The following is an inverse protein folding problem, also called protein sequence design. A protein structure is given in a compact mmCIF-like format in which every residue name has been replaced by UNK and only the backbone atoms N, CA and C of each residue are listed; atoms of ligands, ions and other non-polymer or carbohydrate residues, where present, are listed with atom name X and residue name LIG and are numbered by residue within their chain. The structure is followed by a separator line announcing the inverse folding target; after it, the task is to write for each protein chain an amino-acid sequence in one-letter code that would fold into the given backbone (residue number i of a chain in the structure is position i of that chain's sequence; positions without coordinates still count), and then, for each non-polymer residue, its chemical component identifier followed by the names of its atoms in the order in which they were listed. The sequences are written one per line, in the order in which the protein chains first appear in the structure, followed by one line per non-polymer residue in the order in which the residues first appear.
data_IF_035540620729
#
_entry.id   IF_035540620729
#
_cell.length_a   1.000
_cell.length_b   1.000
_cell.length_c   1.000
_cell.angle_alpha   90.00
_cell.angle_beta   90.00
_cell.angle_gamma   90.00
#
_symmetry.space_group_name_H-M   'P 1'
#
loop_
_entity.id
_entity.type
_entity.pdbx_description
1 polymer ?
#
# COMPACT_ATOMS: atom_id res chain seq x y z
N UNK A 1 44.58 -5.48 5.06
CA UNK A 1 43.24 -5.04 4.18
C UNK A 1 42.66 -4.79 5.34
N UNK A 2 41.97 -3.60 5.70
CA UNK A 2 41.15 -3.77 6.92
C UNK A 2 39.74 -4.59 6.51
N UNK A 3 39.27 -5.60 7.48
CA UNK A 3 38.01 -6.11 6.91
C UNK A 3 36.63 -5.50 6.42
N UNK A 4 36.12 -5.53 5.69
CA UNK A 4 35.53 -4.52 5.01
C UNK A 4 33.91 -5.00 6.21
N UNK A 5 33.94 -4.64 7.00
CA UNK A 5 32.81 -4.55 7.84
C UNK A 5 31.21 -4.21 7.14
N UNK A 6 30.93 -5.21 6.28
CA UNK A 6 29.41 -4.94 6.20
C UNK A 6 27.94 -4.96 6.76
N UNK A 7 27.36 -3.58 6.93
CA UNK A 7 26.37 -3.60 8.27
C UNK A 7 25.18 -4.95 8.42
N UNK A 8 25.31 -4.78 9.60
CA UNK A 8 24.80 -5.92 9.87
C UNK A 8 23.08 -5.87 10.13
N UNK A 9 22.35 -7.17 10.07
CA UNK A 9 21.01 -7.07 10.12
C UNK A 9 20.65 -6.49 11.96
N UNK A 10 19.67 -5.61 12.11
CA UNK A 10 19.29 -5.31 13.40
C UNK A 10 19.13 -6.01 14.36
N UNK A 11 19.81 -5.88 15.27
CA UNK A 11 19.64 -6.89 16.89
C UNK A 11 17.84 -6.61 17.16
N UNK A 12 17.64 -7.49 17.74
CA UNK A 12 16.23 -7.78 18.00
C UNK A 12 16.06 -6.78 19.38
N UNK A 13 16.67 -6.40 20.40
CA UNK A 13 16.56 -5.37 21.12
C UNK A 13 16.52 -3.86 20.65
N UNK A 14 17.29 -3.69 19.50
CA UNK A 14 17.06 -2.46 18.80
C UNK A 14 16.13 -1.81 18.53
N UNK A 15 15.55 -2.66 18.26
CA UNK A 15 14.17 -2.27 17.14
C UNK A 15 12.83 -1.35 18.12
N UNK A 16 12.69 -0.55 16.92
CA UNK A 16 11.45 0.85 17.06
C UNK A 16 10.54 -0.44 17.12
N UNK A 17 9.92 -1.03 18.66
CA UNK A 17 8.74 -1.92 18.51
C UNK A 17 7.59 -1.23 18.08
N UNK A 18 7.27 0.16 18.01
CA UNK A 18 6.14 1.26 17.02
C UNK A 18 6.24 0.75 15.55
N UNK A 19 7.25 0.89 15.25
CA UNK A 19 7.56 0.73 13.70
C UNK A 19 6.93 -0.96 13.79
N UNK A 20 6.83 -1.58 14.09
CA UNK A 20 6.69 -3.13 14.07
C UNK A 20 5.06 -3.30 14.15
N UNK A 21 4.71 -2.61 15.26
CA UNK A 21 2.94 -2.02 15.57
C UNK A 21 2.35 -1.85 14.31
N UNK A 22 2.95 -0.42 14.29
CA UNK A 22 2.62 0.53 12.64
C UNK A 22 2.14 -0.11 11.57
N UNK A 23 3.23 -1.37 11.37
CA UNK A 23 3.69 -2.43 9.99
C UNK A 23 1.88 -3.45 10.33
N UNK A 24 2.16 -4.15 11.24
CA UNK A 24 1.05 -5.07 11.81
C UNK A 24 -0.21 -4.49 11.51
N UNK A 25 -0.44 -3.17 11.61
CA UNK A 25 -1.65 -2.46 11.69
C UNK A 25 -2.01 -2.18 10.53
N UNK A 26 -1.08 -1.54 9.68
CA UNK A 26 -1.13 -1.41 7.86
C UNK A 26 -1.39 -2.54 7.36
N UNK A 27 -0.84 -3.57 7.55
CA UNK A 27 -0.94 -4.99 6.95
C UNK A 27 -2.32 -5.70 7.04
N UNK A 28 -3.22 -5.52 8.02
CA UNK A 28 -4.63 -5.63 8.28
C UNK A 28 -5.61 -4.39 7.16
N UNK A 29 -4.89 -3.66 7.64
CA UNK A 29 -5.93 -2.72 6.49
C UNK A 29 -5.62 -2.72 4.99
N UNK A 30 -4.34 -3.01 4.35
CA UNK A 30 -4.21 -3.85 3.05
C UNK A 30 -4.99 -5.19 2.98
N UNK A 31 -4.96 -6.17 4.04
CA UNK A 31 -6.02 -6.80 3.56
C UNK A 31 -7.72 -6.55 3.63
N UNK A 32 -7.65 -5.92 4.35
CA UNK A 32 -9.22 -5.21 4.28
C UNK A 32 -9.64 -4.80 2.89
N UNK A 33 -8.78 -4.02 2.73
CA UNK A 33 -9.01 -3.37 1.28
C UNK A 33 -8.60 -4.23 -0.16
N UNK A 34 -7.37 -5.20 -0.05
CA UNK A 34 -7.32 -5.94 -0.95
C UNK A 34 -8.33 -7.33 -1.55
N UNK A 35 -9.16 -7.80 -0.12
CA UNK A 35 -10.09 -8.65 -0.22
C UNK A 35 -11.23 -8.43 -1.26
N UNK A 36 -11.35 -7.61 -2.04
CA UNK A 36 -12.24 -7.11 -3.02
C UNK A 36 -11.82 -7.92 -3.97
N UNK A 37 -10.38 -7.14 -4.58
CA UNK A 37 -10.17 -8.00 -5.77
C UNK A 37 -9.50 -9.09 -5.62
N UNK A 38 -9.28 -10.15 -4.17
CA UNK A 38 -9.17 -10.92 -4.57
C UNK A 38 -10.09 -11.97 -4.64
N UNK A 39 -11.67 -11.34 -4.16
CA UNK A 39 -12.58 -12.17 -4.40
C UNK A 39 -13.65 -12.01 -5.93
N UNK A 40 -13.48 -11.26 -6.03
CA UNK A 40 -13.73 -10.49 -7.74
C UNK A 40 -12.14 -10.04 -8.74
N UNK A 41 -12.87 -9.33 -9.86
CA UNK A 41 -12.09 -8.52 -10.35
C UNK A 41 -11.19 -6.85 -10.08
N UNK A 42 -9.76 -7.22 -10.14
CA UNK A 42 -9.28 -5.96 -9.66
C UNK A 42 -10.15 -4.53 -9.81
N UNK A 43 -10.34 -4.21 -11.04
CA UNK A 43 -10.83 -3.06 -11.79
C UNK A 43 -12.32 -2.63 -11.00
N UNK A 44 -13.11 -3.62 -10.69
CA UNK A 44 -14.32 -3.06 -9.69
C UNK A 44 -13.32 -2.54 -8.15
N UNK A 45 -12.31 -3.36 -7.58
CA UNK A 45 -12.05 -3.05 -6.39
C UNK A 45 -11.25 -1.46 -5.95
N UNK A 46 -11.06 -0.98 -6.97
CA UNK A 46 -10.78 0.36 -6.95
C UNK A 46 -11.91 1.43 -7.55
N UNK A 47 -12.97 1.35 -7.79
CA UNK A 47 -13.85 2.01 -7.71
C UNK A 47 -14.99 2.86 -7.52
N UNK A 48 -14.46 2.47 -5.82
CA UNK A 48 -15.07 3.23 -4.37
C UNK A 48 -16.31 2.28 -4.05
N UNK A 49 -17.65 2.94 -4.28
CA UNK A 49 -18.75 2.21 -3.46
C UNK A 49 -19.69 1.65 -4.71
N UNK A 50 -19.17 0.13 -4.98
CA UNK A 50 -20.26 -0.03 -6.37
C UNK A 50 -21.86 -0.47 -6.31
N UNK A 51 -22.34 0.96 -7.29
CA UNK A 51 -23.56 0.68 -7.03
C UNK A 51 -24.01 -0.73 -7.05
N UNK A 52 -23.69 -2.12 -7.19
CA UNK A 52 -24.28 -3.55 -7.55
C UNK A 52 -24.53 -3.84 -6.10
N UNK A 53 -23.55 -3.32 -5.30
CA UNK A 53 -24.21 -3.86 -3.84
C UNK A 53 -25.12 -3.08 -3.24
N UNK A 54 -26.08 -3.85 -2.92
CA UNK A 54 -27.50 -3.44 -1.85
C UNK A 54 -27.19 -3.89 0.12
N UNK A 55 -28.70 -3.19 0.48
CA UNK A 55 -28.27 -3.76 1.94
C UNK A 55 -27.43 -3.98 2.89
N UNK A 56 -26.70 -4.84 3.43
CA UNK A 56 -25.69 -4.75 4.15
C UNK A 56 -24.51 -4.64 3.81
N UNK A 57 -24.17 -5.50 2.37
CA UNK A 57 -23.14 -5.65 1.48
C UNK A 57 -22.50 -3.73 1.12
N UNK A 58 -23.77 -3.63 1.01
CA UNK A 58 -23.45 -1.81 0.25
C UNK A 58 -22.89 -0.86 1.62
N UNK A 59 -23.51 -1.30 2.86
CA UNK A 59 -22.69 -0.98 3.70
C UNK A 59 -21.15 -0.91 4.34
N UNK A 60 -21.43 -2.49 3.83
CA UNK A 60 -19.65 -3.00 3.97
C UNK A 60 -18.82 -2.56 3.23
N UNK A 61 -19.08 -2.43 1.70
CA UNK A 61 -18.47 -1.69 1.02
C UNK A 61 -18.25 -0.29 1.54
N UNK A 62 -19.33 0.50 1.63
CA UNK A 62 -18.89 2.29 1.87
C UNK A 62 -17.97 2.54 3.15
N UNK A 63 -18.13 1.27 4.21
CA UNK A 63 -17.06 0.86 5.17
C UNK A 63 -15.81 1.24 5.19
N UNK A 64 -15.52 0.14 3.75
CA UNK A 64 -13.94 -0.05 3.72
C UNK A 64 -13.58 0.79 3.11
N UNK A 65 -14.59 2.04 2.15
CA UNK A 65 -14.57 3.16 1.19
C UNK A 65 -13.76 4.33 1.99
N UNK A 66 -14.91 4.42 2.99
CA UNK A 66 -14.62 5.48 3.98
C UNK A 66 -13.36 5.37 4.75
N UNK A 67 -13.12 4.23 5.32
CA UNK A 67 -12.43 4.13 6.46
C UNK A 67 -11.21 2.98 6.17
N UNK A 68 -10.97 2.53 5.20
CA UNK A 68 -9.83 1.84 4.75
C UNK A 68 -9.67 2.08 3.77
N UNK A 69 -10.08 1.94 2.28
CA UNK A 69 -9.84 2.39 0.75
C UNK A 69 -9.16 3.34 0.39
N UNK A 70 -7.75 3.19 0.40
CA UNK A 70 -6.74 4.67 0.43
C UNK A 70 -5.82 5.09 1.52
N UNK A 71 -6.29 4.87 2.84
CA UNK A 71 -5.71 5.24 3.82
C UNK A 71 -4.33 4.48 4.32
N UNK A 72 -4.25 2.77 3.90
CA UNK A 72 -3.33 1.93 4.16
C UNK A 72 -2.51 1.86 3.36
N UNK A 73 -2.76 2.03 1.85
CA UNK A 73 -1.27 2.10 0.94
C UNK A 73 -0.45 3.13 1.26
N UNK A 74 -1.11 4.29 1.69
CA UNK A 74 -0.67 5.83 1.99
C UNK A 74 0.18 5.22 3.45
N UNK A 75 -0.75 4.46 4.21
CA UNK A 75 0.60 4.28 5.63
C UNK A 75 1.60 3.56 5.09
N UNK A 76 1.32 2.57 4.43
CA UNK A 76 2.78 1.49 4.01
C UNK A 76 3.85 2.28 2.94
N UNK A 77 3.22 3.22 2.18
CA UNK A 77 4.19 4.10 1.36
C UNK A 77 4.93 5.50 2.31
N UNK A 78 4.23 5.46 4.21
CA UNK A 78 4.72 6.56 4.72
C UNK A 78 5.78 5.61 4.92
N UNK A 79 5.42 4.44 5.91
CA UNK A 79 6.46 3.53 6.68
C UNK A 79 7.68 2.96 5.65
N UNK A 80 7.31 3.17 4.39
CA UNK A 80 8.47 2.39 3.53
C UNK A 80 9.66 3.85 3.40
N UNK A 81 8.99 4.88 3.26
CA UNK A 81 10.36 5.94 3.01
C UNK A 81 10.88 6.26 4.62
N UNK A 82 10.11 5.86 6.18
CA UNK A 82 10.60 5.75 7.39
C UNK A 82 11.59 4.84 7.40
N UNK A 83 11.42 3.31 6.48
CA UNK A 83 12.55 2.81 6.75
C UNK A 83 13.97 2.81 6.02
N UNK A 84 13.69 3.49 4.71
CA UNK A 84 14.64 4.74 3.94
C UNK A 84 15.33 5.07 4.87
N UNK A 85 14.86 5.89 5.62
CA UNK A 85 15.66 7.04 5.96
C UNK A 85 16.37 6.46 7.47
N UNK A 86 15.78 5.24 8.26
CA UNK A 86 16.73 4.91 9.71
C UNK A 86 17.53 4.08 8.39
N UNK A 87 17.50 3.45 7.64
CA UNK A 87 18.14 2.59 6.86
C UNK A 87 19.95 3.65 6.33
N UNK A 88 19.16 4.96 6.23
CA UNK A 88 20.32 5.77 5.36
C UNK A 88 20.92 6.37 6.83
N UNK A 89 20.29 7.01 7.86
CA UNK A 89 20.83 7.37 9.52
C UNK A 89 21.93 6.49 10.05
N UNK A 90 21.21 5.23 9.63
CA UNK A 90 22.71 4.24 10.66
C UNK A 90 23.51 4.21 9.51
N UNK A 91 23.72 4.12 8.06
CA UNK A 91 24.44 3.81 7.46
C UNK A 91 25.86 4.59 7.46
N UNK A 92 24.75 6.49 7.44
CA UNK A 92 25.74 7.44 8.10
C UNK A 92 26.27 7.44 9.54
N UNK A 93 25.87 7.13 10.06
CA UNK A 93 26.43 6.79 11.76
C UNK A 93 27.73 5.91 11.97
N UNK A 94 27.40 4.77 10.95
CA UNK A 94 28.26 3.43 10.94
C UNK A 94 29.51 3.80 9.80
N UNK A 95 29.53 5.36 9.49
CA UNK A 95 30.44 5.66 8.13
C UNK A 95 30.75 4.86 7.55
N UNK A 96 29.60 4.31 6.48
CA UNK A 96 29.71 3.54 5.78
C UNK A 96 28.94 3.78 4.38
N UNK A 97 28.79 2.41 3.34
CA UNK A 97 28.72 3.14 1.76
C UNK A 97 26.85 2.81 1.86
N UNK A 98 25.90 3.77 1.93
CA UNK A 98 24.71 3.48 1.72
C UNK A 98 24.14 3.22 0.23
N UNK A 99 24.65 3.71 -0.95
CA UNK A 99 24.36 3.53 -1.89
C UNK A 99 24.19 2.07 -2.41
N UNK A 100 25.50 1.83 -2.71
CA UNK A 100 25.22 0.08 -3.03
C UNK A 100 24.21 -0.93 -2.00
N UNK A 101 24.18 -0.91 -0.68
CA UNK A 101 23.10 -1.46 -0.08
C UNK A 101 21.73 -1.21 -0.52
N UNK A 102 21.44 -0.26 -0.51
CA UNK A 102 20.10 0.51 -0.61
C UNK A 102 19.63 0.24 -2.17
N UNK A 103 20.59 0.03 -3.14
CA UNK A 103 19.87 -0.70 -4.61
C UNK A 103 19.85 -1.86 -4.24
N UNK A 104 20.67 -2.97 -3.76
CA UNK A 104 20.68 -4.47 -3.74
C UNK A 104 19.32 -4.53 -3.16
N UNK A 105 18.83 -3.95 -2.18
CA UNK A 105 17.64 -4.05 -1.18
C UNK A 105 16.69 -3.69 -2.22
N UNK A 106 16.59 -2.73 -3.37
CA UNK A 106 15.30 -1.98 -4.30
C UNK A 106 15.19 -3.45 -5.38
N UNK A 107 16.63 -3.74 -5.62
CA UNK A 107 16.76 -4.60 -6.79
C UNK A 107 15.95 -5.89 -5.95
N UNK A 108 15.98 -6.51 -4.91
CA UNK A 108 15.93 -7.64 -4.11
C UNK A 108 14.13 -7.66 -4.04
N UNK A 109 14.00 -6.57 -3.72
CA UNK A 109 12.21 -6.27 -3.81
C UNK A 109 11.88 -6.08 -4.79
N UNK A 110 12.07 -5.34 -5.87
CA UNK A 110 11.55 -5.42 -7.40
C UNK A 110 11.74 -6.91 -7.82
N UNK A 111 12.31 -7.69 -7.98
CA UNK A 111 12.49 -9.33 -8.09
C UNK A 111 11.46 -10.11 -7.44
N UNK A 112 11.48 -9.76 -5.88
CA UNK A 112 10.48 -10.44 -5.19
C UNK A 112 9.06 -10.19 -5.61
N UNK A 113 8.97 -8.50 -6.19
CA UNK A 113 7.41 -8.23 -6.68
C UNK A 113 7.28 -8.22 -8.18
N UNK A 114 8.25 -8.35 -8.87
CA UNK A 114 7.86 -9.18 -10.10
C UNK A 114 7.39 -10.55 -10.38
N UNK A 115 8.14 -11.27 -9.24
CA UNK A 115 7.39 -12.78 -9.21
C UNK A 115 6.16 -12.53 -8.30
N UNK A 116 5.90 -11.95 -7.64
CA UNK A 116 4.43 -12.14 -6.70
C UNK A 116 3.32 -11.34 -8.09
N UNK A 117 3.51 -10.30 -9.06
CA UNK A 117 2.56 -9.81 -9.44
C UNK A 117 2.33 -10.84 -10.68
N UNK A 118 3.49 -11.40 -11.39
CA UNK A 118 3.01 -12.37 -12.10
C UNK A 118 2.58 -14.07 -11.87
N UNK A 119 3.17 -14.50 -10.74
CA UNK A 119 3.04 -15.69 -10.11
C UNK A 119 2.37 -15.68 -8.95
N UNK A 120 1.80 -14.77 -8.42
CA UNK A 120 0.72 -14.89 -7.01
C UNK A 120 -0.41 -13.79 -7.65
N UNK A 121 0.08 -12.68 -7.25
CA UNK A 121 -1.46 -11.74 -7.78
C UNK A 121 -1.27 -10.25 -8.55
N UNK A 122 -2.28 -9.81 -8.78
CA UNK A 122 -2.22 -8.73 -9.83
C UNK A 122 -2.15 -7.24 -9.06
N UNK A 123 -2.64 -7.33 -7.85
CA UNK A 123 -2.39 -6.43 -7.39
C UNK A 123 -1.57 -5.97 -6.13
N UNK A 124 -0.48 -6.35 -7.05
CA UNK A 124 1.03 -6.16 -6.46
C UNK A 124 1.52 -4.38 -6.16
N UNK A 125 1.69 -3.96 -5.03
CA UNK A 125 2.50 -2.94 -4.65
C UNK A 125 4.05 -2.90 -4.53
N UNK A 126 4.53 -3.58 -4.83
CA UNK A 126 5.86 -4.04 -4.56
C UNK A 126 6.83 -3.55 -5.72
N UNK A 127 6.42 -3.69 -6.97
CA UNK A 127 7.29 -3.21 -8.08
C UNK A 127 7.13 -1.55 -8.38
N UNK A 128 6.25 -1.17 -7.60
CA UNK A 128 5.73 0.14 -7.82
C UNK A 128 6.96 0.74 -6.61
N UNK A 129 6.75 0.12 -5.33
CA UNK A 129 7.88 0.72 -4.37
C UNK A 129 8.90 0.32 -4.76
N UNK A 130 9.16 -0.59 -5.27
CA UNK A 130 10.46 -0.57 -6.19
C UNK A 130 10.93 0.62 -6.91
N UNK A 131 10.45 0.53 -7.98
CA UNK A 131 10.45 1.94 -9.03
C UNK A 131 10.55 3.35 -8.57
N UNK A 132 9.30 3.47 -7.43
CA UNK A 132 9.48 5.18 -6.50
C UNK A 132 10.91 5.20 -5.80
N UNK A 133 11.07 3.90 -5.28
CA UNK A 133 12.95 3.64 -3.77
C UNK A 133 13.72 4.15 -5.12
N UNK A 134 13.87 3.96 -6.01
CA UNK A 134 14.77 4.95 -6.44
C UNK A 134 14.67 6.41 -6.71
N UNK A 135 14.01 7.02 -7.17
CA UNK A 135 13.44 8.14 -6.89
C UNK A 135 13.86 8.87 -5.89
N UNK A 136 13.14 8.18 -4.49
CA UNK A 136 13.47 8.35 -3.50
C UNK A 136 14.96 8.70 -2.82
N UNK A 137 16.24 7.73 -3.48
CA UNK A 137 17.47 8.32 -3.74
C UNK A 137 17.42 9.24 -3.81
N UNK A 138 17.36 9.98 -5.15
CA UNK A 138 18.04 11.21 -5.43
C UNK A 138 17.03 12.52 -4.72
N UNK A 139 16.36 12.27 -3.80
CA UNK A 139 15.80 13.01 -2.66
C UNK A 139 16.52 13.39 -1.18
N UNK A 140 17.47 12.18 -1.23
CA UNK A 140 18.20 12.21 0.06
C UNK A 140 19.03 13.43 0.31
N UNK A 141 19.51 14.35 -0.08
CA UNK A 141 19.76 15.65 -0.18
C UNK A 141 19.33 16.73 0.28
N UNK A 142 18.19 16.65 0.53
CA UNK A 142 16.81 17.35 0.23
C UNK A 142 17.12 17.51 2.03
N UNK A 143 16.84 19.11 2.50
CA UNK A 143 16.85 19.39 3.95
C UNK A 143 15.97 18.25 4.73
N UNK A 144 16.02 18.86 6.09
CA UNK A 144 14.67 17.75 6.58
C UNK A 144 13.99 18.98 6.97
N UNK A 145 14.08 20.39 6.68
CA UNK A 145 13.28 21.17 6.84
C UNK A 145 12.10 21.74 5.73
N UNK A 146 12.54 21.59 4.67
CA UNK A 146 11.80 21.25 3.59
C UNK A 146 11.35 20.01 2.93
N UNK A 147 11.54 19.20 3.35
CA UNK A 147 10.96 17.61 3.11
C UNK A 147 9.50 17.43 3.12
N UNK A 148 9.09 17.74 4.11
CA UNK A 148 7.14 18.16 4.19
C UNK A 148 6.86 18.61 3.19
N UNK A 149 7.22 19.86 2.68
CA UNK A 149 6.55 20.96 1.42
C UNK A 149 6.82 20.32 0.15
N UNK A 150 8.09 19.51 0.08
CA UNK A 150 8.37 19.01 -1.36
C UNK A 150 7.61 17.62 -1.43
N UNK A 151 7.08 17.00 -0.05
CA UNK A 151 5.96 15.70 -0.18
C UNK A 151 5.19 16.11 -0.41
N UNK A 152 4.76 17.42 0.12
CA UNK A 152 2.95 17.78 0.03
C UNK A 152 2.78 18.12 -1.33
N UNK A 153 3.71 18.96 -1.91
CA UNK A 153 4.32 19.46 -3.38
C UNK A 153 3.44 18.19 -4.38
N UNK A 154 4.43 17.06 -3.67
CA UNK A 154 4.93 15.74 -4.98
C UNK A 154 3.26 15.16 -4.74
N UNK A 155 3.36 14.57 -3.98
CA UNK A 155 2.11 14.18 -3.45
C UNK A 155 0.64 15.15 -4.57
N UNK A 156 0.42 16.23 -3.88
CA UNK A 156 -0.30 16.69 -4.91
C UNK A 156 -0.62 16.80 -6.28
N UNK A 157 0.66 16.63 -6.68
CA UNK A 157 0.44 16.43 -8.18
C UNK A 157 -0.49 15.25 -9.00
N UNK A 158 -1.01 13.89 -8.26
CA UNK A 158 -1.87 12.91 -8.57
C UNK A 158 -3.10 13.77 -8.36
N UNK A 159 -3.94 14.14 -7.46
CA UNK A 159 -5.00 15.11 -7.14
C UNK A 159 -5.35 16.47 -8.00
N UNK A 160 -4.46 17.10 -8.14
CA UNK A 160 -4.26 18.23 -9.17
C UNK A 160 -4.58 17.95 -10.84
N UNK A 161 -3.68 16.41 -11.06
CA UNK A 161 -4.21 15.89 -12.52
C UNK A 161 -5.50 15.67 -12.64
N UNK A 162 -5.83 14.68 -11.53
CA UNK A 162 -7.49 14.58 -11.57
C UNK A 162 -8.42 15.57 -12.13
N UNK A 163 -7.85 16.69 -11.28
CA UNK A 163 -9.16 17.76 -11.16
C UNK A 163 -8.90 18.57 -12.79
N UNK A 164 -7.70 18.35 -12.90
CA UNK A 164 -7.27 18.97 -14.42
C UNK A 164 -7.94 18.01 -15.29
N UNK A 165 -8.02 16.86 -15.87
CA UNK A 165 -8.79 16.08 -16.61
C UNK A 165 -10.00 16.11 -16.27
N UNK A 166 -10.95 16.05 -15.42
CA UNK A 166 -12.56 16.47 -14.89
C UNK A 166 -12.60 17.77 -15.32
N UNK A 167 -11.92 18.94 -15.26
CA UNK A 167 -12.24 20.20 -15.65
C UNK A 167 -12.08 20.03 -17.00
N UNK A 168 -11.37 19.53 -17.69
CA UNK A 168 -10.71 19.21 -19.48
C UNK A 168 -12.05 18.59 -19.87
N UNK A 169 -12.30 17.77 -19.25
CA UNK A 169 -13.68 17.01 -19.64
C UNK A 169 -15.00 17.56 -19.72
N UNK A 170 -15.12 18.38 -18.77
CA UNK A 170 -16.56 19.23 -18.45
C UNK A 170 -16.32 20.75 -19.78
N UNK A 171 -15.36 21.33 -19.82
CA UNK A 171 -15.02 22.37 -21.14
C UNK A 171 -15.26 21.80 -22.48
N UNK A 172 -14.66 20.48 -22.26
CA UNK A 172 -15.00 19.97 -23.84
C UNK A 172 -16.43 19.81 -24.18
N UNK A 173 -17.38 19.29 -23.12
CA UNK A 173 -18.59 18.94 -23.44
C UNK A 173 -19.28 20.33 -23.17
N UNK A 174 -18.41 21.45 -22.94
CA UNK A 174 -19.28 22.82 -23.24
C UNK A 174 -19.60 23.14 -24.77
N UNK A 175 -18.89 22.60 -25.72
CA UNK A 175 -19.22 22.79 -26.90
C UNK A 175 -19.80 21.61 -27.69
N UNK A 176 -21.09 21.79 -28.11
CA UNK A 176 -21.72 20.68 -28.97
C UNK A 176 -21.18 19.54 -30.19
N UNK A 177 -20.16 20.60 -30.52
CA UNK A 177 -19.48 19.12 -31.68
C UNK A 177 -18.36 18.61 -31.01
N UNK A 178 -17.87 18.96 -30.07
CA UNK A 178 -16.67 17.94 -29.37
C UNK A 178 -16.97 17.38 -28.05
N UNK A 179 -18.53 17.55 -27.76
CA UNK A 179 -19.34 17.08 -26.51
C UNK A 179 -19.45 15.38 -27.44
N UNK A 180 -19.93 15.37 -28.73
CA UNK A 180 -19.88 14.11 -28.87
C UNK A 180 -18.78 13.08 -29.61
N UNK A 181 -17.69 13.44 -29.54
CA UNK A 181 -16.53 12.85 -29.91
C UNK A 181 -16.11 12.55 -28.62
N UNK A 182 -16.19 13.46 -27.46
CA UNK A 182 -16.03 13.37 -26.33
C UNK A 182 -17.03 12.02 -25.30
N UNK A 183 -18.22 12.03 -25.79
CA UNK A 183 -19.05 10.76 -25.52
C UNK A 183 -18.74 9.47 -25.59
N UNK A 184 -18.32 9.84 -27.63
CA UNK A 184 -17.90 8.70 -27.97
C UNK A 184 -16.90 7.72 -27.09
N UNK A 185 -15.75 8.92 -27.37
CA UNK A 185 -13.93 8.12 -26.54
C UNK A 185 -14.92 7.71 -25.07
N UNK A 186 -15.55 8.22 -24.48
CA UNK A 186 -16.11 7.61 -22.87
C UNK A 186 -16.89 6.46 -23.25
N UNK A 187 -17.77 6.47 -23.95
CA UNK A 187 -18.29 4.70 -24.55
C UNK A 187 -17.24 3.74 -24.65
N UNK A 188 -16.13 4.12 -25.83
CA UNK A 188 -15.53 3.11 -25.90
C UNK A 188 -14.57 2.52 -24.74
N UNK A 189 -14.33 3.96 -24.16
CA UNK A 189 -13.64 3.60 -22.72
C UNK A 189 -14.10 2.56 -21.77
N UNK A 190 -15.75 3.25 -21.46
CA UNK A 190 -16.43 2.03 -20.42
C UNK A 190 -16.28 0.59 -21.06
N UNK A 191 -16.52 0.44 -22.94
CA UNK A 191 -16.48 -0.97 -23.53
C UNK A 191 -14.88 -1.02 -22.88
N UNK A 192 -13.75 -0.57 -23.29
CA UNK A 192 -12.66 -1.14 -23.01
C UNK A 192 -12.90 -1.58 -21.13
N UNK A 193 -13.73 -0.88 -20.25
CA UNK A 193 -13.28 -1.41 -18.96
C UNK A 193 -14.42 -2.59 -18.56
N UNK A 194 -15.34 -2.76 -19.26
CA UNK A 194 -16.55 -4.28 -18.95
C UNK A 194 -15.30 -5.00 -19.45
N UNK A 195 -15.02 -4.81 -20.83
CA UNK A 195 -13.76 -6.01 -21.81
C UNK A 195 -13.04 -6.73 -20.81
N UNK A 196 -12.24 -5.46 -20.20
CA UNK A 196 -11.20 -5.81 -19.00
C UNK A 196 -11.86 -7.21 -17.87
N UNK A 197 -12.46 -6.11 -17.10
CA UNK A 197 -13.72 -7.39 -16.05
C UNK A 197 -13.88 -8.45 -16.45
N UNK A 198 -14.32 -8.37 -17.62
CA UNK A 198 -14.82 -9.78 -18.46
C UNK A 198 -13.57 -10.52 -18.69
N UNK A 199 -12.41 -10.13 -19.54
CA UNK A 199 -10.95 -11.12 -19.36
C UNK A 199 -10.51 -11.41 -18.00
N UNK A 200 -10.65 -10.27 -16.41
CA UNK A 200 -10.23 -11.14 -15.45
C UNK A 200 -11.09 -11.90 -14.73
N UNK A 201 -12.36 -11.63 -14.85
CA UNK A 201 -13.19 -12.92 -14.74
C UNK A 201 -13.28 -14.35 -15.41
N UNK A 202 -13.19 -14.15 -16.86
CA UNK A 202 -12.71 -15.65 -17.48
C UNK A 202 -11.57 -16.46 -16.98
N UNK A 203 -10.31 -15.26 -16.83
CA UNK A 203 -9.13 -15.91 -16.44
C UNK A 203 -8.89 -16.28 -14.91
N UNK A 204 -9.19 -14.99 -14.02
CA UNK A 204 -9.47 -15.53 -12.76
C UNK A 204 -10.71 -16.29 -12.09
N UNK A 205 -12.31 -16.36 -12.55
CA UNK A 205 -12.86 -16.92 -12.02
C UNK A 205 -12.85 -18.52 -12.78
N UNK A 206 -12.68 -18.73 -13.57
CA UNK A 206 -12.47 -20.14 -14.44
C UNK A 206 -11.61 -20.81 -15.32
N UNK A 207 -10.48 -19.83 -15.04
CA UNK A 207 -9.40 -19.91 -16.18
C UNK A 207 -8.30 -20.94 -15.85
N UNK A 208 -6.95 -22.02 -16.11
CA UNK A 208 -6.13 -22.47 -15.70
C UNK A 208 -4.88 -21.35 -15.30
N UNK A 209 -4.06 -21.61 -14.18
CA UNK A 209 -3.19 -21.09 -14.18
C UNK A 209 -2.61 -20.17 -14.57
N UNK A 210 -1.92 -20.52 -15.92
CA UNK A 210 -1.29 -20.04 -17.42
C UNK A 210 -2.05 -19.14 -17.69
N UNK A 211 -3.45 -19.19 -17.64
CA UNK A 211 -4.28 -17.54 -18.09
C UNK A 211 -4.50 -16.66 -17.44
N UNK A 212 -4.18 -17.45 -16.09
CA UNK A 212 -4.30 -16.10 -15.02
C UNK A 212 -2.87 -15.76 -14.83
N UNK A 213 -1.96 -16.24 -15.26
CA UNK A 213 -0.65 -15.76 -15.47
C UNK A 213 -0.56 -14.53 -16.12
N UNK A 214 -1.15 -14.91 -17.47
CA UNK A 214 -1.23 -13.93 -18.85
C UNK A 214 -1.78 -13.10 -18.69
N UNK A 215 -3.35 -13.32 -17.72
CA UNK A 215 -3.79 -11.76 -17.60
C UNK A 215 -2.79 -11.00 -16.25
N UNK A 216 -2.25 -11.65 -15.14
CA UNK A 216 -1.20 -10.70 -14.44
C UNK A 216 -0.73 -10.15 -15.12
N UNK A 217 0.18 -10.75 -16.97
CA UNK A 217 1.30 -10.00 -17.04
C UNK A 217 0.11 -8.45 -17.84
N UNK A 218 -0.78 -8.68 -18.31
CA UNK A 218 -1.69 -7.52 -18.87
C UNK A 218 -2.07 -6.49 -17.53
N UNK A 219 -2.43 -6.93 -16.59
CA UNK A 219 -2.87 -6.08 -15.57
C UNK A 219 -1.47 -5.68 -14.72
N UNK A 220 -0.66 -5.59 -14.85
CA UNK A 220 1.09 -5.86 -14.81
C UNK A 220 1.37 -3.95 -15.86
N UNK A 221 1.20 -4.54 -16.92
CA UNK A 221 1.86 -3.77 -17.86
C UNK A 221 0.47 -2.05 -17.73
N UNK A 222 -0.75 -2.34 -17.32
CA UNK A 222 -1.75 -1.31 -16.85
C UNK A 222 -1.89 -0.32 -15.65
N UNK A 223 -0.78 -1.14 -14.58
CA UNK A 223 -0.57 -0.51 -13.73
C UNK A 223 0.56 0.21 -13.75
N UNK A 224 1.57 0.09 -15.04
CA UNK A 224 2.84 0.16 -14.67
C UNK A 224 2.43 1.96 -15.49
N UNK A 225 1.68 1.63 -16.83
CA UNK A 225 0.90 2.91 -17.11
C UNK A 225 0.71 4.17 -16.58
N UNK A 226 -0.69 3.89 -15.14
CA UNK A 226 -0.97 4.23 -14.02
C UNK A 226 0.24 4.49 -13.29
N UNK A 227 1.54 4.19 -13.26
CA UNK A 227 2.06 4.81 -12.41
C UNK A 227 2.44 6.37 -12.24
N UNK A 228 2.80 6.91 -13.59
CA UNK A 228 2.57 8.59 -13.82
C UNK A 228 2.07 9.49 -13.09
N UNK A 229 0.75 8.64 -12.69
CA UNK A 229 -0.74 9.27 -12.36
C UNK A 229 -0.48 9.57 -10.69
N UNK A 230 -0.10 7.72 -10.52
CA UNK A 230 -0.66 7.35 -8.52
C UNK A 230 1.03 7.30 -7.48
N UNK A 231 2.18 7.17 -9.10
CA UNK A 231 3.30 7.22 -8.60
C UNK A 231 3.93 8.32 -7.73
N UNK A 232 3.37 9.74 -8.36
CA UNK A 232 3.44 11.05 -7.26
C UNK A 232 2.97 11.12 -5.67
N UNK A 233 1.45 10.58 -5.53
CA UNK A 233 1.39 10.43 -4.69
C UNK A 233 1.55 9.49 -3.30
N UNK A 234 2.28 8.44 -4.04
CA UNK A 234 3.09 7.49 -3.07
C UNK A 234 4.09 8.01 -2.76
N UNK A 235 5.19 8.74 -3.72
CA UNK A 235 6.54 9.21 -3.32
C UNK A 235 6.34 10.45 -2.31
N UNK A 236 5.47 11.09 -2.68
CA UNK A 236 5.44 12.04 -1.64
C UNK A 236 4.91 11.31 -0.11
N UNK A 237 3.96 10.69 -0.18
CA UNK A 237 4.12 9.74 1.05
C UNK A 237 5.75 8.94 1.83
N UNK A 238 6.49 8.68 0.70
CA UNK A 238 7.61 8.05 0.72
C UNK A 238 8.63 9.56 1.73
N UNK A 239 8.21 10.12 1.15
CA UNK A 239 9.00 11.47 1.83
C UNK A 239 8.51 12.12 2.91
N UNK A 240 7.19 12.48 3.06
CA UNK A 240 6.88 12.61 4.55
C UNK A 240 7.39 11.26 5.56
N UNK A 241 7.37 10.16 5.12
CA UNK A 241 8.00 9.48 6.33
C UNK A 241 9.41 9.53 6.31
N UNK A 242 10.22 10.02 5.60
CA UNK A 242 11.79 9.89 5.58
C UNK A 242 11.35 11.33 6.48
N UNK A 243 10.65 12.25 6.71
CA UNK A 243 10.66 13.65 7.72
C UNK A 243 10.52 13.04 8.73
N UNK A 244 9.39 12.14 9.24
CA UNK A 244 9.07 11.81 10.67
C UNK A 244 10.37 11.52 10.63
N UNK A 245 11.28 10.60 10.94
CA UNK A 245 12.55 9.92 11.10
C UNK A 245 13.31 10.79 11.45
N UNK A 246 13.65 11.31 9.97
CA UNK A 246 14.88 12.67 9.95
C UNK A 246 14.52 13.83 11.39
N UNK A 247 13.11 13.87 11.86
CA UNK A 247 12.84 14.70 12.34
C UNK A 247 12.91 14.33 14.00
N UNK A 248 13.43 13.17 14.07
CA UNK A 248 13.14 12.48 15.26
C UNK A 248 12.01 12.06 16.16
N UNK A 249 10.59 12.84 15.18
CA UNK A 249 9.16 12.66 15.76
C UNK A 249 8.66 10.72 15.80
N UNK A 250 9.28 10.21 15.27
CA UNK A 250 8.70 8.84 15.49
C UNK A 250 9.55 8.20 16.56
N UNK A 251 10.87 8.47 16.81
CA UNK A 251 11.86 8.21 17.89
C UNK A 251 11.72 8.46 19.52
N UNK A 252 11.18 10.01 18.99
CA UNK A 252 10.75 10.37 20.61
C UNK A 252 9.31 11.12 20.04
N UNK A 253 8.10 10.50 20.39
CA UNK A 253 6.70 10.81 19.85
C UNK A 253 6.64 11.89 21.30
N UNK A 254 7.04 11.86 22.55
CA UNK A 254 6.65 12.85 23.73
C UNK A 254 7.59 14.00 23.64
N UNK A 255 8.41 14.15 22.76
CA UNK A 255 9.14 15.47 22.42
C UNK A 255 7.90 16.31 21.16
N UNK A 256 7.30 15.42 20.51
CA UNK A 256 6.08 16.47 19.52
C UNK A 256 5.03 16.57 19.83
N UNK A 257 4.72 16.41 21.20
CA UNK A 257 3.21 16.73 21.75
C UNK A 257 1.81 17.43 20.96
N UNK A 258 2.43 18.79 20.32
CA UNK A 258 1.57 19.10 19.04
C UNK A 258 1.13 18.67 18.24
N UNK A 259 2.47 18.12 17.54
CA UNK A 259 2.31 17.55 16.36
C UNK A 259 1.17 16.29 16.34
N UNK A 260 1.47 15.39 17.57
CA UNK A 260 0.65 14.16 17.36
C UNK A 260 -0.74 14.45 17.95
N UNK A 261 -1.06 15.53 18.57
CA UNK A 261 -2.27 15.77 19.16
C UNK A 261 -3.10 16.48 17.78
N UNK A 262 -2.43 17.02 16.86
CA UNK A 262 -2.85 17.67 15.52
C UNK A 262 -3.20 16.91 14.37
N UNK A 263 -2.58 15.99 14.69
CA UNK A 263 -3.10 14.58 13.47
C UNK A 263 -3.61 13.76 14.26
N UNK A 264 -4.10 13.41 15.29
CA UNK A 264 -5.04 12.64 16.10
C UNK A 264 -6.81 13.24 16.17
N UNK A 265 -6.50 15.07 16.58
CA UNK A 265 -8.26 15.62 16.39
C UNK A 265 -8.07 17.13 15.72
N UNK A 266 -7.15 17.11 14.21
CA UNK A 266 -7.59 18.35 14.03
C UNK A 266 -7.42 17.25 12.50
N UNK A 267 -6.04 16.99 11.89
CA UNK A 267 -5.62 15.97 10.61
C UNK A 267 -7.22 15.06 10.44
N UNK A 268 -7.03 14.12 11.42
CA UNK A 268 -7.92 12.73 11.27
C UNK A 268 -9.45 13.76 10.69
N UNK A 269 -9.94 14.25 11.89
CA UNK A 269 -11.44 14.68 11.35
C UNK A 269 -11.28 15.25 10.04
N UNK A 270 -10.42 16.30 9.70
CA UNK A 270 -10.46 16.54 8.62
C UNK A 270 -10.28 15.92 7.50
N UNK A 271 -9.53 14.99 7.53
CA UNK A 271 -9.36 14.00 6.73
C UNK A 271 -10.87 13.01 6.32
N UNK A 272 -11.75 12.64 7.82
CA UNK A 272 -13.05 11.77 7.44
C UNK A 272 -13.75 13.16 6.65
N UNK A 273 -13.87 14.28 7.02
CA UNK A 273 -14.92 15.33 6.43
C UNK A 273 -14.55 15.38 5.18
N UNK A 274 -13.44 15.42 4.60
CA UNK A 274 -13.35 14.88 3.44
C UNK A 274 -13.72 13.83 2.37
N UNK A 275 -13.67 13.14 3.26
CA UNK A 275 -13.76 11.66 2.14
C UNK A 275 -15.30 11.54 2.63
N UNK A 276 -16.14 11.81 3.59
CA UNK A 276 -17.21 12.19 3.46
C UNK A 276 -17.65 12.78 2.26
N UNK A 277 -17.31 14.14 2.26
CA UNK A 277 -17.84 15.26 1.09
C UNK A 277 -17.55 14.34 -0.25
N UNK A 278 -16.11 13.73 -0.85
CA UNK A 278 -16.00 12.69 -1.80
C UNK A 278 -17.25 11.24 -1.88
N UNK A 279 -17.36 11.12 -0.89
CA UNK A 279 -18.45 10.21 -0.96
C UNK A 279 -19.63 10.70 -1.13
N UNK A 280 -20.31 12.20 -1.04
CA UNK A 280 -21.53 12.48 -0.78
C UNK A 280 -21.42 13.21 -2.30
N UNK A 281 -20.36 13.48 -2.98
CA UNK A 281 -20.68 13.75 -4.54
C UNK A 281 -20.80 13.22 -5.30
N UNK A 282 -19.69 12.03 -5.26
CA UNK A 282 -19.59 10.91 -6.36
C UNK A 282 -19.16 9.83 -5.54
N UNK A 283 -19.88 8.56 -5.34
CA UNK A 283 -19.16 7.56 -4.35
C UNK A 283 -18.47 6.54 -5.18
N UNK A 284 -18.53 6.74 -6.60
CA UNK A 284 -18.31 5.51 -7.38
C UNK A 284 -17.53 6.41 -8.56
N UNK A 285 -16.31 5.84 -9.20
CA UNK A 285 -16.20 6.15 -10.27
C UNK A 285 -16.57 5.19 -11.60
N UNK A 286 -17.17 6.52 -12.31
CA UNK A 286 -18.24 5.25 -13.69
C UNK A 286 -17.30 5.68 -14.71
N UNK A 287 -16.51 4.62 -15.33
CA UNK A 287 -15.58 4.97 -16.58
C UNK A 287 -16.19 5.41 -17.58
N UNK A 288 -17.72 5.26 -17.58
CA UNK A 288 -18.35 6.53 -18.99
C UNK A 288 -17.97 7.71 -18.47
N UNK A 289 -17.64 8.41 -17.52
CA UNK A 289 -18.12 9.77 -16.72
C UNK A 289 -16.42 10.04 -16.87
N UNK A 290 -16.18 11.31 -17.37
CA UNK A 290 -14.76 12.05 -17.11
C UNK A 290 -14.77 13.54 -16.64
N UNK A 291 -15.81 13.81 -15.15
CA UNK A 291 -16.01 15.07 -15.68
C UNK A 291 -15.48 16.36 -14.26
N UNK A 292 -15.90 17.29 -13.61
CA UNK A 292 -15.60 17.51 -13.02
C UNK A 292 -15.81 17.33 -11.49
N UNK A 293 -17.60 16.51 -11.70
CA UNK A 293 -17.75 16.14 -10.23
C UNK A 293 -16.96 14.56 -10.00
N UNK A 294 -17.10 13.67 -10.93
CA UNK A 294 -16.33 12.39 -10.87
C UNK A 294 -14.88 12.63 -10.25
N UNK A 295 -14.09 13.70 -11.22
CA UNK A 295 -12.57 13.99 -11.03
C UNK A 295 -12.87 14.69 -9.57
N UNK A 296 -13.30 15.24 -9.14
CA UNK A 296 -13.41 16.15 -7.81
C UNK A 296 -13.58 15.39 -6.70
N UNK A 297 -14.69 14.23 -6.70
CA UNK A 297 -14.59 13.34 -5.80
C UNK A 297 -13.67 12.30 -5.82
N UNK A 298 -12.99 11.88 -6.82
CA UNK A 298 -11.49 11.23 -6.09
C UNK A 298 -10.58 12.06 -6.31
N UNK A 299 -10.54 12.79 -6.64
CA UNK A 299 -9.35 13.79 -5.82
C UNK A 299 -9.54 14.40 -4.38
N UNK A 300 -10.71 14.46 -4.00
CA UNK A 300 -10.83 14.64 -2.76
C UNK A 300 -10.42 13.10 -1.74
N UNK A 301 -11.05 12.02 -2.34
CA UNK A 301 -10.27 10.69 -2.07
C UNK A 301 -9.22 10.90 -1.72
N UNK A 302 -8.57 10.93 -2.80
CA UNK A 302 -6.96 10.76 -2.78
C UNK A 302 -6.41 11.97 -1.88
N UNK A 303 -6.84 13.27 -1.31
CA UNK A 303 -6.27 14.02 -0.59
C UNK A 303 -6.83 13.32 0.80
N UNK A 304 -8.07 12.94 1.30
CA UNK A 304 -8.64 11.87 2.24
C UNK A 304 -7.92 11.21 3.11
N UNK A 305 -7.20 10.28 2.04
CA UNK A 305 -6.47 9.28 2.11
C UNK A 305 -4.80 9.33 3.20
N UNK A 306 -4.22 10.59 2.72
CA UNK A 306 -3.08 10.77 3.87
C UNK A 306 -3.42 11.89 5.06
N UNK A 307 -4.76 12.15 5.05
CA UNK A 307 -4.89 13.09 6.24
C UNK A 307 -4.88 12.00 7.48
N UNK A 308 -6.42 10.98 6.79
CA UNK A 308 -6.72 9.96 7.60
C UNK A 308 -5.46 9.20 8.06
N UNK A 309 -4.74 8.76 7.30
CA UNK A 309 -3.45 7.95 7.38
C UNK A 309 -2.36 8.22 8.37
N UNK A 310 -2.02 9.38 8.40
CA UNK A 310 -1.58 10.37 9.43
C UNK A 310 -2.14 10.16 10.43
N UNK A 311 -3.38 10.22 10.91
CA UNK A 311 -4.56 10.43 11.73
C UNK A 311 -4.60 9.19 12.59
N UNK A 312 -4.52 7.98 11.24
CA UNK A 312 -4.22 6.22 12.20
C UNK A 312 -3.01 6.39 13.07
N UNK A 313 -2.11 6.63 12.11
CA UNK A 313 -0.25 6.39 12.58
C UNK A 313 -0.20 7.29 13.87
N UNK A 314 -0.96 8.31 14.20
CA UNK A 314 -0.62 8.87 15.57
C UNK A 314 -1.41 8.23 16.49
N UNK A 315 -2.71 7.62 16.28
CA UNK A 315 -3.36 6.97 17.29
C UNK A 315 -2.69 5.20 17.74
N UNK A 316 -1.77 5.19 16.72
CA UNK A 316 -1.23 3.48 16.70
C UNK A 316 -0.08 4.15 17.12
N UNK A 317 0.49 5.29 17.06
CA UNK A 317 1.72 5.46 18.18
C UNK A 317 1.61 5.64 19.57
N UNK A 318 0.51 6.15 19.86
CA UNK A 318 0.00 6.42 21.13
C UNK A 318 -0.67 4.78 21.48
N UNK A 319 -1.37 4.06 21.11
CA UNK A 319 -1.81 2.79 21.32
C UNK A 319 -0.94 2.01 21.41
N UNK A 320 0.57 2.40 20.79
CA UNK A 320 1.31 0.90 20.47
C UNK A 320 1.68 0.03 21.40
N UNK A 321 1.83 0.50 22.99
CA UNK A 321 1.71 -0.54 24.10
C UNK A 321 0.68 -1.74 24.05
N UNK A 322 -0.71 -0.80 24.07
CA UNK A 322 -1.61 -1.91 23.93
C UNK A 322 -1.75 -2.66 22.31
N UNK A 323 -1.73 -2.21 21.01
CA UNK A 323 -1.22 -2.91 20.09
C UNK A 323 -0.01 -4.02 19.73
N UNK A 324 0.67 -4.10 21.00
CA UNK A 324 2.29 -4.81 20.77
C UNK A 324 1.60 -6.47 20.40
N UNK A 325 0.47 -6.75 20.28
CA UNK A 325 0.03 -8.18 19.59
C UNK A 325 0.31 -8.09 18.42
N UNK A 326 0.19 -6.99 17.62
CA UNK A 326 0.33 -6.83 16.31
C UNK A 326 1.88 -6.52 15.50
N UNK A 327 2.74 -6.24 16.48
CA UNK A 327 4.37 -6.82 16.03
C UNK A 327 4.56 -7.52 15.25
N UNK A 328 4.45 -8.53 15.98
CA UNK A 328 5.04 -10.09 15.37
C UNK A 328 4.30 -10.11 14.00
N UNK A 329 3.38 -9.81 13.24
CA UNK A 329 2.51 -9.65 12.08
C UNK A 329 3.67 -8.68 11.49
N UNK A 330 3.64 -7.63 12.49
CA UNK A 330 4.89 -6.91 11.30
C UNK A 330 5.93 -6.68 11.25
N UNK A 331 6.93 -7.53 11.84
CA UNK A 331 7.73 -8.22 11.59
C UNK A 331 8.14 -8.85 10.75
N UNK A 332 7.22 -9.51 10.31
CA UNK A 332 6.99 -10.78 8.88
C UNK A 332 6.39 -10.31 8.16
N UNK A 333 6.06 -8.76 8.25
CA UNK A 333 4.82 -7.91 6.78
C UNK A 333 5.63 -8.17 5.57
N UNK A 334 6.26 -8.61 4.98
CA UNK A 334 6.61 -9.15 3.78
C UNK A 334 5.64 -10.66 3.36
N UNK A 335 6.50 -11.14 4.28
CA UNK A 335 6.20 -12.54 4.62
C UNK A 335 4.63 -12.89 4.51
N UNK A 336 3.90 -12.20 5.46
CA UNK A 336 2.36 -12.28 5.69
C UNK A 336 1.70 -11.94 4.40
N UNK A 337 2.00 -10.49 3.91
CA UNK A 337 1.69 -9.74 2.71
C UNK A 337 1.88 -11.04 1.47
N UNK A 338 2.69 -11.42 1.12
CA UNK A 338 2.83 -12.71 -0.09
C UNK A 338 1.84 -14.18 0.70
N UNK A 339 1.84 -14.38 1.63
CA UNK A 339 1.02 -15.43 2.11
C UNK A 339 -0.49 -14.95 2.31
N UNK A 340 -0.73 -13.63 2.50
CA UNK A 340 -2.26 -13.41 1.86
C UNK A 340 -2.50 -13.68 0.55
N UNK A 341 -2.23 -13.36 -0.33
CA UNK A 341 -1.90 -13.33 -1.25
C UNK A 341 -1.93 -14.55 -2.38
N UNK A 342 -0.81 -15.68 -1.31
CA UNK A 342 -1.51 -17.01 -1.90
C UNK A 342 -2.29 -17.75 -1.37
N UNK A 343 -2.63 -17.78 -0.13
CA UNK A 343 -4.01 -17.87 0.30
C UNK A 343 -5.26 -17.72 -0.47
N UNK A 344 -5.66 -16.07 -0.47
CA UNK A 344 -6.83 -16.02 -1.00
C UNK A 344 -7.17 -16.24 -2.28
N UNK A 345 -5.76 -16.38 -3.49
CA UNK A 345 -5.81 -16.94 -4.74
C UNK A 345 -5.89 -18.49 -4.56
N UNK A 346 -5.54 -18.90 -3.73
CA UNK A 346 -5.73 -20.08 -3.15
C UNK A 346 -7.14 -20.96 -3.85
N UNK A 347 -7.76 -19.57 -2.44
CA UNK A 347 -8.91 -19.55 -1.91
C UNK A 347 -10.21 -19.36 -3.05
N UNK A 348 -10.20 -18.17 -4.05
CA UNK A 348 -11.25 -17.18 -4.73
C UNK A 348 -10.78 -17.85 -6.00
N UNK A 349 -9.43 -18.46 -6.48
CA UNK A 349 -9.07 -18.05 -7.94
C UNK A 349 -10.00 -19.66 -8.63
N UNK A 350 -10.22 -19.48 -9.71
CA UNK A 350 -10.80 -20.80 -10.60
C UNK A 350 -9.60 -22.17 -10.64
N UNK A 351 -8.55 -22.01 -10.56
CA UNK A 351 -7.23 -22.61 -10.41
C UNK A 351 -6.47 -23.28 -9.09
N UNK A 352 -7.51 -22.75 -7.84
CA UNK A 352 -7.55 -23.10 -6.53
C UNK A 352 -8.78 -24.05 -6.33
N UNK A 353 -9.92 -23.32 -5.51
CA UNK A 353 -11.08 -23.48 -4.43
C UNK A 353 -11.91 -22.87 -5.38
N UNK A 354 -11.60 -22.26 -6.43
CA UNK A 354 -12.59 -21.73 -7.23
C UNK A 354 -13.59 -20.83 -6.61
N UNK A 355 -13.57 -20.10 -5.66
CA UNK A 355 -14.82 -19.51 -4.71
C UNK A 355 -15.05 -18.25 -5.86
N UNK A 356 -14.60 -17.97 -6.29
CA UNK A 356 -14.05 -16.34 -7.19
C UNK A 356 -15.83 -16.13 -7.42
N UNK A 357 -16.11 -14.42 -6.96
CA UNK A 357 -17.45 -13.56 -7.18
C UNK A 357 -18.70 -14.41 -6.74
N UNK A 358 -17.95 -15.29 -4.95
CA UNK A 358 -19.20 -16.13 -4.46
C UNK A 358 -18.99 -15.56 -3.10
N UNK A 359 -18.25 -14.71 -2.29
CA UNK A 359 -18.23 -14.65 -1.33
C UNK A 359 -18.76 -12.96 -1.10
N UNK A 360 -20.22 -13.07 -0.34
CA UNK A 360 -20.98 -11.92 -0.56
C UNK A 360 -20.00 -10.68 0.47
N UNK A 361 -19.62 -9.23 -0.11
CA UNK A 361 -19.03 -7.87 0.40
C UNK A 361 -18.99 -8.42 1.87
N UNK A 362 -19.91 -8.20 2.97
CA UNK A 362 -20.44 -7.89 4.11
C UNK A 362 -19.37 -9.51 4.49
N UNK A 363 -19.13 -10.75 4.18
CA UNK A 363 -18.79 -11.76 4.90
C UNK A 363 -17.36 -11.93 4.01
N UNK A 364 -16.58 -10.66 3.27
CA UNK A 364 -15.43 -10.80 3.45
C UNK A 364 -14.60 -9.98 4.08
N UNK A 365 -15.31 -9.13 4.84
CA UNK A 365 -14.38 -8.21 6.56
C UNK A 365 -14.29 -9.44 7.31
N UNK A 366 -15.01 -10.48 7.51
CA UNK A 366 -15.05 -11.18 8.94
C UNK A 366 -13.72 -12.28 8.61
N UNK A 367 -13.80 -12.69 6.69
CA UNK A 367 -12.99 -13.65 6.47
C UNK A 367 -11.19 -13.28 6.53
N UNK A 368 -11.40 -11.47 5.88
CA UNK A 368 -10.27 -10.66 6.36
C UNK A 368 -9.61 -10.89 8.03
N UNK A 369 -10.98 -10.00 8.49
CA UNK A 369 -9.95 -10.16 9.85
C UNK A 369 -9.45 -11.79 10.38
N UNK A 370 -10.71 -12.80 10.44
CA UNK A 370 -9.51 -14.22 10.61
C UNK A 370 -8.81 -15.05 10.05
N UNK A 371 -8.35 -14.15 8.69
CA UNK A 371 -7.38 -14.80 8.25
C UNK A 371 -5.98 -13.95 9.03
N UNK A 372 -5.92 -12.82 8.82
CA UNK A 372 -5.00 -12.17 9.67
C UNK A 372 -5.01 -12.06 11.12
N UNK A 373 -5.88 -12.58 11.77
CA UNK A 373 -5.62 -12.95 13.40
C UNK A 373 -5.01 -14.10 13.60
N UNK A 374 -5.24 -14.99 12.20
CA UNK A 374 -4.17 -16.60 12.41
C UNK A 374 -3.49 -15.78 12.15
N UNK A 375 -2.70 -14.83 11.09
CA UNK A 375 -1.42 -14.88 10.39
C UNK A 375 -0.64 -14.20 11.78
N UNK A 376 -1.06 -13.04 13.06
CA UNK A 376 -0.56 -12.56 13.82
C UNK A 376 -0.62 -13.65 14.79
N UNK A 377 -1.22 -15.25 15.61
CA UNK A 377 -1.21 -16.23 15.82
C UNK A 377 0.50 -17.05 15.43
N UNK A 378 0.22 -16.85 13.93
CA UNK A 378 1.46 -17.83 13.27
C UNK A 378 3.05 -17.20 13.56
N UNK A 379 2.61 -15.20 13.01
CA UNK A 379 3.98 -14.78 13.10
C UNK A 379 5.00 -14.89 14.50
N UNK A 380 4.14 -15.04 15.88
CA UNK A 380 4.30 -15.05 17.30
C UNK A 380 4.63 -16.31 17.17
N UNK A 381 4.31 -17.62 16.98
CA UNK A 381 4.55 -18.55 17.08
C UNK A 381 5.91 -18.57 16.40
N UNK A 382 5.91 -18.60 14.98
CA UNK A 382 7.20 -18.81 13.83
C UNK A 382 8.19 -17.92 14.24
N UNK A 383 8.26 -16.72 15.03
CA UNK A 383 9.03 -15.96 15.69
C UNK A 383 9.49 -15.89 17.22
N UNK A 384 9.60 -17.51 17.96
CA UNK A 384 9.93 -18.56 18.72
C UNK A 384 11.02 -19.04 18.39
N UNK A 385 10.94 -19.63 17.33
CA UNK A 385 12.10 -20.18 16.52
C UNK A 385 12.92 -19.77 15.89
N UNK A 386 12.51 -18.75 14.74
CA UNK A 386 13.26 -17.77 14.21
C UNK A 386 12.91 -16.18 14.26
N UNK A 387 14.65 -15.68 13.56
CA UNK A 387 15.15 -14.40 13.61
C UNK A 387 13.63 -13.66 12.66
N UNK A 388 13.18 -14.02 11.48
CA UNK A 388 12.67 -13.25 10.38
C UNK A 388 12.12 -14.51 9.79
N UNK A 389 11.02 -13.52 9.19
CA UNK A 389 10.21 -14.17 8.38
C UNK A 389 10.97 -14.84 7.19
N UNK A 390 10.37 -16.14 6.11
CA UNK A 390 11.14 -16.56 5.49
C UNK A 390 11.31 -15.19 3.88
N UNK A 391 11.03 -14.50 3.80
CA UNK A 391 10.95 -13.61 3.06
C UNK A 391 11.69 -12.35 3.14
N UNK A 392 11.61 -12.21 4.78
CA UNK A 392 12.51 -10.63 4.75
C UNK A 392 13.89 -11.56 4.98
N UNK A 393 13.89 -12.90 5.63
CA UNK A 393 15.56 -13.30 5.61
C UNK A 393 16.13 -13.37 4.01
N UNK A 394 15.67 -14.20 2.77
CA UNK A 394 15.58 -13.53 1.96
C UNK A 394 15.75 -12.67 1.30
N UNK A 395 14.95 -11.73 1.57
CA UNK A 395 15.23 -9.93 0.81
C UNK A 395 16.32 -9.59 1.88
N UNK A 396 16.81 -9.55 2.98
CA UNK A 396 17.90 -9.50 3.74
C UNK A 396 19.31 -10.15 2.88
N UNK A 397 19.53 -11.13 2.59
CA UNK A 397 20.36 -12.29 2.49
C UNK A 397 21.20 -11.48 0.99
N UNK A 398 20.51 -11.13 0.36
CA UNK A 398 20.50 -10.19 -1.26
C UNK A 398 21.01 -8.49 -0.76
N UNK A 399 20.34 -8.12 0.24
CA UNK A 399 20.60 -6.79 0.58
C UNK A 399 22.22 -6.54 1.07
N UNK A 400 22.47 -7.78 2.03
CA UNK A 400 23.40 -7.65 2.95
C UNK A 400 24.92 -8.72 1.81
N UNK A 401 24.39 -9.51 0.91
CA UNK A 401 25.08 -10.51 0.14
C UNK A 401 26.01 -11.51 1.14
N UNK A 402 24.92 -11.61 2.41
CA UNK A 402 25.27 -12.51 3.35
C UNK A 402 24.12 -13.08 3.53
N UNK A 403 23.87 -14.31 4.09
CA UNK A 403 22.69 -15.28 4.78
C UNK A 403 23.18 -14.87 6.15
N UNK A 404 21.85 -14.34 6.75
CA UNK A 404 21.68 -14.25 8.06
C UNK A 404 21.30 -15.44 8.72
N UNK A 405 22.04 -16.01 10.33
CA UNK A 405 21.31 -16.93 10.58
C UNK A 405 19.55 -17.07 11.05
N UNK A 406 19.09 -18.09 10.72
CA UNK A 406 17.50 -17.80 10.65
C UNK A 406 16.87 -18.16 11.65
N UNK A 407 17.43 -19.17 12.68
CA UNK A 407 17.00 -19.63 13.98
C UNK A 407 17.61 -18.81 14.79
N UNK A 408 17.08 -18.61 16.42
CA UNK A 408 17.63 -18.23 17.05
C UNK A 408 19.01 -18.52 17.61
N UNK A 409 20.16 -18.19 17.63
CA UNK A 409 21.10 -19.01 17.96
C UNK A 409 21.20 -19.94 19.64
N UNK A 410 20.99 -20.75 19.89
CA UNK A 410 21.04 -21.53 21.30
C UNK A 410 22.40 -20.72 22.11
N UNK A 411 21.41 -20.46 22.93
CA UNK A 411 22.33 -19.79 23.92
C UNK A 411 22.93 -21.52 25.00
N UNK A 412 24.01 -21.55 24.65
CA UNK A 412 24.18 -22.54 25.43
C UNK A 412 23.71 -22.22 26.95
N UNK A 413 22.40 -23.38 27.00
CA UNK A 413 21.89 -24.07 28.56
C UNK A 413 22.98 -25.11 28.73
N UNK A 414 24.48 -24.02 29.37
CA UNK A 414 24.96 -25.09 30.00
C UNK A 414 25.38 -24.28 31.72
#
# INVERSE_FOLDING_TARGET
MKPRDFLQPIAATERIVVLDVLRGFALLGILLMNIEAFVGPLDLALTGVDPHWHGIDRVADALVYLCVQGKFYTLFALLFGMGFAVMAQRAEQAGRGFFGMYLRRTLGLLAIGLAHALLLWSGDILVTYALLALLLLATRSVPTVTLPWVAALVYCCAPGLMLLYGVAGTLTQADPAAAVEWKAAMADAAQQAVASVQAQRAAYGSGTYLQATLQRWHDLQEAMSGLSINGPAMLGMFLLGSWFVRSGAIAAPERFPRLFRMLRYGVLPLGLGVMLMSYALEPWMDPARLDLRVSGAFALSLIAGPLMSLGYAAWVVQLAPRLACLAPAGCMALTNYLLQSLLCTWVFYGYGLGYFEQLPRVWQLPFALGLFALQVVLSRLWLRWFRFGPMEWLWRSVTYLRVPPMRHGRACLE
#
